data_IF_990165830171
#
_entry.id   IF_990165830171
#
_cell.length_a   1.000
_cell.length_b   1.000
_cell.length_c   1.000
_cell.angle_alpha   90.00
_cell.angle_beta   90.00
_cell.angle_gamma   90.00
#
_symmetry.space_group_name_H-M   'P 1'
#
loop_
_entity.id
_entity.type
_entity.pdbx_description
1 polymer ?
#
# COMPACT_ATOMS: atom_id res chain seq x y z
N UNK A 1 -3.45 8.49 15.26
CA UNK A 1 -4.38 7.25 14.40
C UNK A 1 -3.18 6.56 13.51
N UNK A 2 -3.63 5.49 12.76
CA UNK A 2 -2.68 4.66 12.39
C UNK A 2 -3.66 3.83 10.94
N UNK A 3 -2.80 4.60 9.95
CA UNK A 3 -3.61 4.05 8.29
C UNK A 3 -2.75 3.50 7.33
N UNK A 4 -2.75 2.41 6.58
CA UNK A 4 -2.50 1.91 5.54
C UNK A 4 -2.30 2.50 4.81
N UNK A 5 -0.93 2.78 3.85
CA UNK A 5 -1.33 3.47 2.79
C UNK A 5 -0.73 2.48 1.53
N UNK A 6 -1.49 1.73 0.36
CA UNK A 6 -0.97 1.30 -0.51
C UNK A 6 -0.47 2.14 -1.53
N UNK A 7 1.12 1.64 -1.93
CA UNK A 7 1.50 2.51 -3.47
C UNK A 7 2.06 4.04 -2.83
N UNK A 8 2.64 4.25 -1.57
CA UNK A 8 3.10 5.07 -1.25
C UNK A 8 4.49 5.74 -1.34
N UNK A 9 5.23 5.01 -2.97
CA UNK A 9 6.67 5.32 -3.05
C UNK A 9 6.39 6.56 -4.06
N UNK A 10 5.35 6.84 -4.52
CA UNK A 10 5.30 7.50 -5.59
C UNK A 10 4.24 8.45 -5.97
N UNK A 11 4.29 10.09 -6.76
CA UNK A 11 2.66 10.18 -6.65
C UNK A 11 1.79 11.00 -5.41
N UNK A 12 0.80 10.42 -5.82
CA UNK A 12 -0.64 10.75 -4.52
C UNK A 12 -0.20 10.33 -3.39
N UNK A 13 0.46 8.52 -3.43
CA UNK A 13 0.82 7.65 -2.32
C UNK A 13 1.70 8.39 -1.69
N UNK A 14 3.17 9.54 -1.71
CA UNK A 14 4.16 9.85 -1.54
C UNK A 14 3.05 11.22 -0.55
N UNK A 15 2.67 11.82 -1.52
CA UNK A 15 2.06 13.35 -1.01
C UNK A 15 1.21 12.80 0.35
N UNK A 16 0.15 11.61 0.29
CA UNK A 16 -0.80 11.17 1.22
C UNK A 16 0.27 10.93 2.65
N UNK A 17 1.26 10.07 2.06
CA UNK A 17 2.08 9.78 3.22
C UNK A 17 2.88 10.87 4.33
N UNK A 18 2.90 11.61 3.25
CA UNK A 18 3.65 13.43 4.20
C UNK A 18 3.13 13.64 4.91
N UNK A 19 1.67 14.19 3.67
CA UNK A 19 0.92 14.83 4.71
C UNK A 19 0.19 13.97 5.79
N UNK A 20 0.01 12.83 6.45
CA UNK A 20 -0.46 12.16 7.31
C UNK A 20 0.63 12.19 8.29
N UNK A 21 1.17 12.20 7.65
CA UNK A 21 3.31 12.18 8.66
C UNK A 21 2.95 13.67 9.65
N UNK A 22 2.62 14.68 8.56
CA UNK A 22 2.77 15.61 9.11
C UNK A 22 1.67 16.17 10.24
N UNK A 23 0.33 15.12 10.01
CA UNK A 23 -0.61 15.45 11.09
C UNK A 23 -0.14 14.36 12.24
N UNK A 24 0.98 13.75 12.80
CA UNK A 24 1.16 13.08 13.73
C UNK A 24 0.79 11.57 13.79
N UNK A 25 0.42 11.22 12.68
CA UNK A 25 -0.25 9.97 12.39
C UNK A 25 0.83 8.71 12.21
N UNK A 26 0.46 7.59 12.70
CA UNK A 26 1.45 6.43 12.44
C UNK A 26 1.01 6.01 11.17
N UNK A 27 2.37 5.44 10.36
CA UNK A 27 1.83 5.09 8.99
C UNK A 27 2.03 3.56 8.80
N UNK A 28 1.88 2.68 7.81
CA UNK A 28 2.41 1.32 7.42
C UNK A 28 2.24 1.63 6.19
N UNK A 29 2.82 1.62 5.13
CA UNK A 29 3.28 2.62 3.99
C UNK A 29 3.69 1.18 3.17
N UNK A 30 3.33 0.95 1.73
CA UNK A 30 3.94 -0.25 1.37
C UNK A 30 3.96 0.22 -0.10
N UNK A 31 4.74 -0.47 -0.55
CA UNK A 31 5.24 -0.53 -2.56
C UNK A 31 6.16 -1.80 -2.76
N UNK A 32 6.75 -1.89 -3.97
CA UNK A 32 7.02 -3.33 -4.42
C UNK A 32 8.80 -2.89 -3.55
N UNK A 33 8.92 -1.88 -3.87
CA UNK A 33 10.93 -1.77 -3.08
C UNK A 33 11.14 -0.81 -2.24
N UNK A 34 11.57 -2.24 -1.64
CA UNK A 34 11.96 -1.78 -0.20
C UNK A 34 13.37 -0.94 0.28
N UNK A 35 13.98 -0.24 -0.75
CA UNK A 35 14.91 0.60 -0.43
C UNK A 35 14.28 1.63 -0.85
N UNK A 36 13.11 2.18 -1.61
CA UNK A 36 12.01 3.51 -1.80
C UNK A 36 11.45 4.04 -0.46
N UNK A 37 10.96 2.57 0.13
CA UNK A 37 10.68 2.38 1.86
C UNK A 37 11.23 2.73 2.62
N UNK A 38 12.08 2.63 2.75
CA UNK A 38 13.18 2.81 4.01
C UNK A 38 13.70 4.17 3.88
N UNK A 39 13.84 4.86 2.53
CA UNK A 39 14.41 6.10 2.35
C UNK A 39 13.33 6.75 2.65
N UNK A 40 12.00 6.91 2.34
CA UNK A 40 11.00 7.38 2.54
C UNK A 40 10.51 7.52 4.22
N UNK A 41 10.83 6.75 4.73
CA UNK A 41 10.63 5.97 6.55
C UNK A 41 11.19 6.71 7.12
N UNK A 42 12.67 6.73 7.15
CA UNK A 42 13.87 7.68 7.41
C UNK A 42 13.49 8.96 7.31
N UNK A 43 13.12 9.75 6.43
CA UNK A 43 12.76 10.99 6.01
C UNK A 43 11.64 11.54 7.02
N UNK A 44 9.97 10.49 6.98
CA UNK A 44 9.03 11.28 7.40
C UNK A 44 9.25 10.97 9.22
N UNK A 45 9.94 10.03 9.40
CA UNK A 45 10.51 9.94 10.57
C UNK A 45 11.11 11.04 11.55
N UNK A 46 12.52 11.45 11.08
CA UNK A 46 13.00 12.99 11.15
C UNK A 46 12.74 13.75 11.26
N UNK A 47 11.32 13.85 10.14
CA UNK A 47 10.62 15.47 10.08
C UNK A 47 9.30 15.45 10.88
N UNK A 48 8.86 14.46 11.48
CA UNK A 48 7.56 14.24 11.85
C UNK A 48 7.62 13.66 13.32
N UNK A 49 8.66 13.22 13.88
CA UNK A 49 8.44 12.37 15.08
C UNK A 49 7.29 11.05 15.24
N UNK A 50 6.98 11.01 13.98
CA UNK A 50 6.07 9.99 14.32
C UNK A 50 6.49 8.01 13.98
N UNK A 51 5.85 7.53 13.90
CA UNK A 51 6.11 5.85 13.49
C UNK A 51 6.01 5.50 12.20
N UNK A 52 6.61 5.21 11.75
CA UNK A 52 6.66 4.39 9.92
C UNK A 52 7.04 3.20 9.87
N UNK A 53 6.09 1.98 9.85
CA UNK A 53 6.10 0.42 9.37
C UNK A 53 6.37 0.82 7.68
N UNK A 54 7.16 -0.23 7.71
CA UNK A 54 6.99 -0.78 6.38
C UNK A 54 6.94 -2.20 5.67
N UNK A 55 6.49 -1.98 4.51
CA UNK A 55 5.97 -3.92 3.76
C UNK A 55 5.85 -3.57 2.56
N UNK A 56 7.26 -3.92 2.10
CA UNK A 56 7.76 -4.32 0.20
C UNK A 56 7.04 -5.65 0.45
N UNK A 57 6.01 -5.56 -0.56
CA UNK A 57 4.81 -6.42 -1.45
C UNK A 57 4.48 -5.78 -2.50
N UNK A 58 4.02 -6.71 -3.55
CA UNK A 58 3.47 -7.26 -4.98
C UNK A 58 2.13 -6.80 -4.51
N UNK A 59 1.48 -5.59 -4.80
CA UNK A 59 0.07 -5.55 -4.49
C UNK A 59 -0.84 -6.13 -5.54
N UNK A 60 -0.11 -6.85 -6.83
CA UNK A 60 -0.83 -7.87 -7.54
C UNK A 60 -0.81 -8.85 -7.25
N UNK A 61 -0.24 -9.19 -6.43
CA UNK A 61 -0.21 -10.88 -5.64
C UNK A 61 -0.71 -11.33 -4.87
N UNK A 62 -2.01 -11.96 -4.76
CA UNK A 62 -3.33 -11.81 -3.70
C UNK A 62 -2.21 -13.21 -3.05
N UNK A 63 -1.22 -14.02 -3.55
CA UNK A 63 -0.96 -15.16 -2.54
C UNK A 63 0.55 -14.21 -1.71
N UNK A 64 1.29 -13.15 -2.39
CA UNK A 64 1.93 -12.58 -1.29
C UNK A 64 1.89 -11.72 -0.32
N UNK A 65 0.02 -11.11 -1.23
CA UNK A 65 -0.52 -9.66 0.15
C UNK A 65 -0.76 -11.47 1.19
N UNK A 66 -1.63 -12.57 0.81
CA UNK A 66 -1.88 -13.46 1.99
C UNK A 66 -0.53 -13.45 2.92
N UNK A 67 0.27 -13.67 2.36
CA UNK A 67 1.55 -14.56 3.07
C UNK A 67 2.04 -13.50 4.13
N UNK A 68 2.50 -12.31 3.46
CA UNK A 68 2.59 -10.99 4.41
C UNK A 68 1.55 -10.57 5.69
N UNK A 69 0.34 -11.06 5.08
CA UNK A 69 -0.85 -10.71 6.12
C UNK A 69 -0.69 -11.47 7.77
N UNK A 70 -0.22 -13.31 6.95
CA UNK A 70 -0.40 -13.73 7.94
C UNK A 70 0.73 -14.01 8.72
N UNK A 71 2.23 -13.51 8.07
CA UNK A 71 3.53 -13.09 8.99
C UNK A 71 3.31 -12.33 9.67
N UNK A 72 2.85 -11.19 9.79
CA UNK A 72 2.75 -9.69 9.83
C UNK A 72 1.51 -8.92 10.95
N UNK A 73 0.53 -10.06 11.56
CA UNK A 73 -0.61 -9.81 12.00
C UNK A 73 -0.55 -8.16 12.92
N UNK A 74 0.39 -8.63 13.63
CA UNK A 74 0.81 -7.39 14.94
C UNK A 74 0.66 -6.32 13.72
N UNK A 75 1.42 -6.28 13.06
CA UNK A 75 1.68 -4.90 12.28
C UNK A 75 0.60 -4.16 12.18
N UNK A 76 -0.56 -4.86 11.43
CA UNK A 76 -2.33 -4.38 11.14
C UNK A 76 -3.42 -4.02 12.19
N UNK A 77 -3.10 -4.51 13.44
CA UNK A 77 -3.97 -4.27 14.49
C UNK A 77 -3.99 -2.77 15.12
N UNK A 78 -5.13 -2.71 15.24
CA UNK A 78 -5.71 -1.06 15.45
C UNK A 78 -5.96 -0.13 14.20
N UNK A 79 -6.34 -0.43 13.08
CA UNK A 79 -6.00 0.13 11.95
C UNK A 79 -7.13 1.50 11.59
N UNK A 80 -7.15 2.24 11.58
CA UNK A 80 -8.08 3.49 11.46
C UNK A 80 -8.67 3.46 10.04
N UNK A 81 -8.08 4.13 9.14
CA UNK A 81 -7.87 3.55 7.70
C UNK A 81 -6.95 2.58 6.44
N UNK A 82 -7.93 2.54 5.13
CA UNK A 82 -6.51 1.74 4.27
C UNK A 82 -7.03 3.40 3.06
N UNK A 83 -5.84 3.34 2.74
CA UNK A 83 -5.58 4.20 1.31
C UNK A 83 -5.19 3.89 0.49
N UNK A 84 -6.34 3.69 -1.01
CA UNK A 84 -5.40 2.71 -2.27
C UNK A 84 -4.93 3.70 -3.46
N UNK A 85 -3.91 4.77 -3.25
CA UNK A 85 -3.41 5.73 -3.80
C UNK A 85 -2.52 4.57 -5.23
N UNK A 86 -3.20 3.89 -5.76
CA UNK A 86 -2.91 2.53 -6.80
C UNK A 86 -3.73 2.44 -7.57
N UNK A 87 -3.10 2.42 -8.92
CA UNK A 87 -3.51 2.13 -10.11
C UNK A 87 -2.69 1.33 -11.44
N UNK A 88 -3.11 0.14 -11.99
CA UNK A 88 -2.56 0.01 -13.19
C UNK A 88 -3.16 0.53 -14.09
N UNK A 89 -2.72 1.41 -15.12
CA UNK A 89 -3.06 1.27 -16.99
C UNK A 89 -1.85 0.94 -17.78
N UNK A 90 -2.38 0.91 -18.80
CA UNK A 90 -1.70 0.66 -19.84
C UNK A 90 -1.44 1.94 -20.19
N UNK A 91 -0.57 2.46 -21.53
CA UNK A 91 0.52 3.22 -22.30
C UNK A 91 -0.71 3.07 -23.17
N UNK A 92 -1.58 4.42 -24.01
CA UNK A 92 -1.80 4.44 -24.95
C UNK A 92 -1.26 3.78 -26.23
N UNK A 93 -0.20 3.74 -25.97
CA UNK A 93 0.88 2.71 -27.55
C UNK A 93 0.77 1.53 -27.80
N UNK A 94 0.05 1.20 -26.19
CA UNK A 94 -0.33 -0.65 -26.66
C UNK A 94 -2.15 -1.01 -26.44
N UNK A 95 -2.13 -0.31 -27.59
CA UNK A 95 -3.67 -1.10 -27.92
C UNK A 95 -4.29 -2.28 -27.79
N UNK A 96 -3.29 -3.45 -27.78
CA UNK A 96 -3.19 -4.82 -27.71
C UNK A 96 -3.38 -5.44 -26.17
N UNK A 97 -4.85 -4.95 -25.57
CA UNK A 97 -4.67 -5.54 -24.40
C UNK A 97 -5.22 -6.97 -24.54
N UNK A 98 -4.04 -7.67 -24.38
CA UNK A 98 -4.91 -9.41 -24.48
C UNK A 98 -5.11 -9.53 -23.36
N UNK A 99 -5.51 -11.17 -23.10
CA UNK A 99 -6.53 -11.55 -21.87
C UNK A 99 -5.30 -11.18 -21.01
N UNK A 100 -4.34 -11.38 -20.55
CA UNK A 100 -3.14 -11.20 -19.88
C UNK A 100 -3.05 -10.20 -18.89
N UNK A 101 -3.07 -9.07 -19.73
CA UNK A 101 -2.73 -7.59 -19.70
C UNK A 101 -4.08 -7.24 -18.61
N UNK A 102 -5.57 -7.95 -19.71
CA UNK A 102 -6.43 -7.25 -18.73
C UNK A 102 -6.52 -8.27 -17.41
N UNK A 103 -6.58 -8.97 -17.30
CA UNK A 103 -6.51 -9.93 -16.00
C UNK A 103 -5.33 -8.83 -14.86
N UNK A 104 -4.76 -8.85 -15.72
CA UNK A 104 -3.33 -7.81 -14.36
C UNK A 104 -3.91 -6.62 -13.65
N UNK A 105 -5.00 -5.92 -14.94
CA UNK A 105 -5.35 -4.43 -14.37
C UNK A 105 -7.08 -4.96 -13.32
N UNK A 106 -7.18 -5.78 -13.65
CA UNK A 106 -8.39 -5.97 -12.86
C UNK A 106 -7.81 -6.77 -11.41
N UNK A 107 -6.96 -7.47 -11.64
CA UNK A 107 -6.08 -7.93 -10.23
C UNK A 107 -5.92 -6.80 -9.57
N UNK A 108 -4.94 -5.79 -9.80
CA UNK A 108 -3.81 -4.54 -9.22
C UNK A 108 -5.40 -3.63 -8.78
N UNK A 109 -6.50 -2.85 -9.67
CA UNK A 109 -7.60 -2.32 -9.53
C UNK A 109 -8.68 -2.46 -8.96
N UNK A 110 -8.74 -3.35 -8.36
CA UNK A 110 -9.99 -4.40 -8.07
C UNK A 110 -10.50 -5.75 -7.33
N UNK A 111 -9.35 -6.57 -7.53
CA UNK A 111 -9.60 -8.10 -7.08
C UNK A 111 -8.29 -8.04 -5.53
N UNK A 112 -7.42 -7.26 -6.06
CA UNK A 112 -6.38 -7.23 -4.76
C UNK A 112 -6.82 -6.49 -3.41
N UNK A 113 -7.41 -5.23 -4.14
CA UNK A 113 -8.44 -3.99 -3.16
C UNK A 113 -9.33 -4.71 -2.56
N UNK A 114 -10.15 -5.54 -2.48
CA UNK A 114 -11.16 -6.16 -2.47
C UNK A 114 -11.12 -7.47 -1.16
N UNK A 115 -9.71 -8.25 -1.92
CA UNK A 115 -9.11 -9.04 -1.27
C UNK A 115 -8.37 -8.59 0.44
N UNK A 116 -7.82 -7.53 0.01
CA UNK A 116 -7.35 -6.44 1.09
C UNK A 116 -8.03 -6.06 2.47
N UNK A 117 -9.30 -5.76 1.77
CA UNK A 117 -10.92 -5.03 2.39
C UNK A 117 -11.18 -6.13 3.36
N UNK A 118 -11.41 -7.35 2.90
CA UNK A 118 -11.99 -8.46 3.16
C UNK A 118 -11.21 -8.97 4.33
N UNK A 119 -9.41 -9.09 4.42
CA UNK A 119 -8.68 -9.96 5.04
C UNK A 119 -8.64 -8.66 6.65
N UNK A 120 -8.33 -7.42 5.85
CA UNK A 120 -8.23 -6.52 7.17
C UNK A 120 -9.47 -5.85 8.18
N UNK A 121 -10.52 -6.32 7.55
CA UNK A 121 -12.07 -6.19 7.75
C UNK A 121 -11.42 -6.23 9.77
N UNK A 122 -10.88 -7.28 10.06
CA UNK A 122 -11.37 -7.02 11.35
C UNK A 122 -10.16 -6.80 12.33
N UNK A 123 -9.26 -6.32 11.49
CA UNK A 123 -8.71 -4.98 12.12
C UNK A 123 -8.62 -3.85 12.26
N UNK A 124 -9.84 -2.99 11.78
CA UNK A 124 -10.07 -1.97 11.63
C UNK A 124 -10.87 -1.68 13.48
N UNK A 125 -10.60 -0.11 14.01
CA UNK A 125 -10.96 0.37 15.44
C UNK A 125 -12.54 0.58 14.95
#
# INVERSE_FOLDING_TARGET
MKYLIIGASSGLGRELGEKFASEGHHLIIVSRDKRDLEAIKSNLEIRNKVKIDILALDFSSIDEINSKLLSQKKLFENLNGIIFPIGMMFSEDNFNLDTENIKKIIYANFISIAFLIQKLKKYFI
#
